data_IF_126706749723
#
_entry.id   IF_126706749723
#
_cell.length_a   1.000
_cell.length_b   1.000
_cell.length_c   1.000
_cell.angle_alpha   90.00
_cell.angle_beta   90.00
_cell.angle_gamma   90.00
#
_symmetry.space_group_name_H-M   'P 1'
#
loop_
_entity.id
_entity.type
_entity.pdbx_description
1 polymer ?
#
# COMPACT_ATOMS: atom_id res chain seq x y z
N UNK A 1 -16.71 -2.99 6.01
CA UNK A 1 -16.22 -4.18 6.70
C UNK A 1 -17.34 -5.39 6.83
N UNK A 2 -17.35 -6.47 6.03
CA UNK A 2 -18.42 -7.38 6.36
C UNK A 2 -18.87 -7.28 7.58
N UNK A 3 -20.40 -7.55 7.88
CA UNK A 3 -20.60 -8.30 9.38
C UNK A 3 -20.01 -9.28 9.91
N UNK A 4 -19.36 -9.83 9.16
CA UNK A 4 -19.18 -11.25 8.84
C UNK A 4 -17.56 -11.86 9.51
N UNK A 5 -16.95 -10.50 9.47
CA UNK A 5 -15.27 -10.79 10.12
C UNK A 5 -14.48 -11.37 9.40
N UNK A 6 -15.21 -12.52 8.03
CA UNK A 6 -14.02 -13.30 7.36
C UNK A 6 -13.52 -12.18 6.09
N UNK A 7 -13.87 -10.77 5.92
CA UNK A 7 -13.57 -10.15 4.75
C UNK A 7 -11.88 -9.46 5.04
N UNK A 8 -11.44 -9.64 3.40
CA UNK A 8 -10.19 -9.22 3.71
C UNK A 8 -9.96 -7.43 2.74
N UNK A 9 -9.66 -6.66 3.21
CA UNK A 9 -9.78 -5.53 2.53
C UNK A 9 -8.24 -5.65 1.95
N UNK A 10 -8.72 -5.77 0.25
CA UNK A 10 -6.99 -5.74 -0.78
C UNK A 10 -7.42 -4.47 -1.92
N UNK A 11 -6.13 -3.85 -1.26
CA UNK A 11 -5.77 -2.41 -2.21
C UNK A 11 -4.84 -3.22 -3.35
N UNK A 12 -5.32 -2.49 -4.83
CA UNK A 12 -4.69 -2.93 -5.86
C UNK A 12 -4.83 -1.87 -6.20
N UNK A 13 -2.84 -1.43 -6.57
CA UNK A 13 -2.59 -0.38 -7.37
C UNK A 13 -1.24 -0.63 -8.46
N UNK A 14 -1.22 -0.12 -9.14
CA UNK A 14 -0.03 -0.21 -10.08
C UNK A 14 1.17 0.75 -9.32
N UNK A 15 2.50 -0.28 -9.80
CA UNK A 15 3.64 0.10 -8.67
C UNK A 15 3.51 1.48 -9.32
N UNK A 16 3.65 1.84 -10.59
CA UNK A 16 4.20 3.10 -11.42
C UNK A 16 2.78 3.90 -11.66
N UNK A 17 2.86 5.27 -11.59
CA UNK A 17 1.57 5.69 -12.27
C UNK A 17 1.63 6.24 -13.64
N UNK A 18 0.90 6.47 -14.10
CA UNK A 18 0.97 6.87 -16.09
C UNK A 18 2.22 7.72 -16.39
N UNK A 19 2.54 8.22 -15.78
CA UNK A 19 3.36 9.31 -15.95
C UNK A 19 5.13 8.96 -15.31
N UNK A 20 4.92 7.42 -14.80
CA UNK A 20 6.06 6.57 -14.53
C UNK A 20 6.83 7.06 -13.19
N UNK A 21 6.09 7.85 -12.24
CA UNK A 21 6.36 7.82 -11.13
C UNK A 21 6.04 6.81 -10.02
N UNK A 22 6.68 6.46 -8.93
CA UNK A 22 6.13 5.72 -8.33
C UNK A 22 4.83 6.01 -7.60
N UNK A 23 4.24 4.75 -7.34
CA UNK A 23 2.47 4.86 -6.93
C UNK A 23 2.97 5.19 -5.23
N UNK A 24 3.94 4.40 -4.50
CA UNK A 24 4.04 3.72 -3.02
C UNK A 24 5.19 5.39 -2.78
N UNK A 25 5.00 6.22 -2.10
CA UNK A 25 5.64 7.49 -1.84
C UNK A 25 5.88 7.79 -0.60
N UNK A 26 6.96 8.23 0.09
CA UNK A 26 7.09 7.93 1.51
C UNK A 26 6.63 8.86 2.29
N UNK A 27 5.57 10.67 1.61
CA UNK A 27 4.83 11.29 2.09
C UNK A 27 3.72 11.71 0.88
N UNK A 28 2.59 12.37 1.03
CA UNK A 28 1.12 11.99 0.53
C UNK A 28 1.72 13.36 -0.17
N UNK A 29 1.45 13.95 -1.45
CA UNK A 29 1.49 15.24 -1.67
C UNK A 29 0.72 16.30 -0.78
N UNK A 30 1.15 17.54 -0.47
CA UNK A 30 0.60 18.10 0.14
C UNK A 30 -1.08 18.48 -0.14
N UNK A 31 -2.07 17.90 0.44
CA UNK A 31 -3.83 18.16 -0.06
C UNK A 31 -4.34 16.76 -0.31
N UNK A 32 -3.52 15.95 -0.13
CA UNK A 32 -4.03 15.06 -0.51
C UNK A 32 -5.25 14.16 0.16
N UNK A 33 -6.39 13.60 -0.26
CA UNK A 33 -7.45 13.60 0.24
C UNK A 33 -6.76 12.00 0.88
N UNK A 34 -7.29 11.58 1.58
CA UNK A 34 -6.98 10.33 2.58
C UNK A 34 -8.23 9.73 2.73
N UNK A 35 -8.42 8.63 1.64
CA UNK A 35 -9.93 7.97 1.40
C UNK A 35 -9.57 6.21 2.42
N UNK A 36 -8.08 6.03 2.73
CA UNK A 36 -8.27 4.42 3.58
C UNK A 36 -7.12 4.76 4.35
N UNK A 37 -7.68 4.75 5.66
CA UNK A 37 -6.15 5.05 6.71
C UNK A 37 -5.28 3.81 7.18
N UNK A 38 -4.42 4.36 7.41
CA UNK A 38 -3.31 3.35 7.95
C UNK A 38 -3.85 2.18 8.36
N UNK A 39 -4.85 2.55 9.52
CA UNK A 39 -5.38 1.45 10.47
C UNK A 39 -6.36 0.32 9.44
N UNK A 40 -6.88 0.83 8.26
CA UNK A 40 -8.08 -0.18 7.51
C UNK A 40 -7.10 -1.29 6.61
N UNK A 41 -5.70 -0.59 6.19
CA UNK A 41 -5.46 -1.19 4.83
C UNK A 41 -4.28 -2.59 5.66
N UNK A 42 -5.02 -3.52 5.08
CA UNK A 42 -4.59 -5.26 5.48
C UNK A 42 -3.75 -5.56 4.46
N UNK A 43 -3.80 -5.80 2.90
CA UNK A 43 -3.35 -6.25 1.82
C UNK A 43 -3.64 -4.71 1.16
N UNK A 44 -1.88 -4.90 0.36
CA UNK A 44 -1.59 -4.02 -1.07
C UNK A 44 -0.93 -4.98 -1.83
N UNK A 45 -1.55 -4.94 -2.95
CA UNK A 45 -1.42 -5.67 -4.18
C UNK A 45 -0.65 -4.41 -5.38
N UNK A 46 0.64 -4.75 -5.57
CA UNK A 46 1.39 -4.54 -6.94
C UNK A 46 1.47 -5.73 -8.08
N UNK A 47 1.78 -5.30 -9.43
CA UNK A 47 2.44 -5.76 -10.04
C UNK A 47 3.87 -6.70 -9.69
N UNK A 48 4.34 -6.31 -8.59
CA UNK A 48 5.79 -6.93 -8.03
C UNK A 48 5.23 -7.54 -7.04
N UNK A 49 4.42 -7.85 -6.57
CA UNK A 49 4.13 -9.05 -5.54
C UNK A 49 2.30 -8.15 -4.27
N UNK A 50 2.52 -8.95 -3.34
CA UNK A 50 1.75 -8.86 -2.11
C UNK A 50 2.15 -8.68 -0.90
N UNK A 51 1.72 -6.96 -0.54
CA UNK A 51 2.28 -6.67 1.22
C UNK A 51 1.08 -6.70 2.02
N UNK A 52 1.28 -7.64 3.22
CA UNK A 52 0.61 -7.74 3.94
C UNK A 52 0.72 -6.61 5.46
N UNK A 53 -0.09 -5.92 5.43
CA UNK A 53 0.32 -4.70 6.64
C UNK A 53 -0.31 -4.68 7.79
N UNK A 54 -1.15 -5.62 7.98
CA UNK A 54 -2.20 -5.68 9.41
C UNK A 54 -0.95 -5.95 10.41
N UNK A 55 -1.18 -5.44 11.60
CA UNK A 55 -0.32 -5.77 13.03
C UNK A 55 1.09 -5.95 12.70
N UNK A 56 1.46 -4.77 11.67
CA UNK A 56 3.12 -4.57 11.45
C UNK A 56 3.45 -3.22 12.16
N UNK A 57 4.78 -3.13 12.56
CA UNK A 57 5.17 -1.52 12.93
C UNK A 57 5.03 -0.55 11.72
N UNK A 58 5.44 0.19 11.87
CA UNK A 58 5.48 1.17 10.42
C UNK A 58 6.72 0.80 10.23
N UNK A 59 8.08 0.37 10.63
CA UNK A 59 9.63 0.45 10.09
C UNK A 59 9.52 -1.10 9.21
N UNK A 60 8.35 -1.95 9.41
CA UNK A 60 7.91 -3.16 8.77
C UNK A 60 7.26 -3.09 7.75
N UNK A 61 5.93 -2.01 8.08
CA UNK A 61 5.08 -1.75 7.01
C UNK A 61 6.10 -0.80 5.31
N UNK A 62 7.18 0.02 5.89
CA UNK A 62 8.02 0.32 4.85
C UNK A 62 8.45 -0.93 4.62
N UNK A 63 9.28 -1.62 5.58
CA UNK A 63 9.86 -2.83 4.25
C UNK A 63 9.06 -3.76 3.33
N UNK A 64 7.64 -3.64 3.93
CA UNK A 64 6.81 -4.58 3.14
C UNK A 64 6.70 -3.50 1.95
N UNK A 65 6.58 -2.43 1.56
CA UNK A 65 6.13 -1.82 0.58
C UNK A 65 7.15 -1.50 -0.21
N UNK A 66 8.26 -0.80 -0.02
CA UNK A 66 9.61 -1.25 -0.72
C UNK A 66 9.62 -2.51 -1.46
N UNK A 67 9.41 -3.70 -0.47
CA UNK A 67 9.27 -4.63 -1.42
C UNK A 67 8.70 -4.51 -2.48
N UNK A 68 7.00 -4.52 -2.53
CA UNK A 68 6.29 -4.29 -3.78
C UNK A 68 6.54 -3.19 -4.46
N UNK A 69 7.18 -2.59 -4.37
CA UNK A 69 7.73 -1.11 -4.89
C UNK A 69 8.21 -1.49 -6.53
N UNK A 70 8.25 -0.80 -7.63
CA UNK A 70 9.19 -0.77 -8.85
C UNK A 70 10.49 -0.94 -8.12
N UNK A 71 11.11 -1.75 -8.84
CA UNK A 71 12.66 -2.14 -8.49
C UNK A 71 13.60 -0.52 -9.12
N UNK A 72 13.36 -0.15 -9.43
CA UNK A 72 13.73 1.56 -9.69
C UNK A 72 13.93 2.39 -8.84
N UNK A 73 12.59 2.25 -7.67
CA UNK A 73 12.09 3.24 -6.89
C UNK A 73 11.89 2.62 -5.08
N UNK A 74 13.17 1.66 -4.86
CA UNK A 74 13.40 1.00 -3.76
C UNK A 74 14.21 1.48 -2.99
#
# INVERSE_FOLDING_TARGET
>A
MSLDGHGRPIITLNSLTSEGKSSIVPTLSPGSGVTCTRAHVHYVVTEYGIAYLFGKTLRQRAYELIRISHPNFR
#
